data_IF_986989884725
#
_entry.id   IF_986989884725
#
_cell.length_a   1.000
_cell.length_b   1.000
_cell.length_c   1.000
_cell.angle_alpha   90.00
_cell.angle_beta   90.00
_cell.angle_gamma   90.00
#
_symmetry.space_group_name_H-M   'P 1'
#
loop_
_entity.id
_entity.type
_entity.pdbx_description
1 polymer ?
#
# COMPACT_ATOMS: atom_id res chain seq x y z
N UNK A 1 100.21 29.46 -13.02
CA UNK A 1 99.46 30.83 -11.76
C UNK A 1 98.24 31.86 -12.73
N UNK A 2 97.31 31.15 -12.17
CA UNK A 2 95.88 32.18 -12.28
C UNK A 2 95.11 32.01 -11.96
N UNK A 3 95.20 30.61 -11.07
CA UNK A 3 93.57 30.31 -10.36
C UNK A 3 92.76 31.37 -9.63
N UNK A 4 93.50 32.74 -9.64
CA UNK A 4 92.39 33.69 -8.54
C UNK A 4 91.76 34.67 -8.99
N UNK A 5 91.84 34.56 -10.77
CA UNK A 5 90.78 35.51 -11.82
C UNK A 5 89.25 34.58 -11.91
N UNK A 6 89.23 33.38 -10.74
CA UNK A 6 87.67 33.19 -11.34
C UNK A 6 86.77 33.32 -10.32
N UNK A 7 87.66 33.24 -8.72
CA UNK A 7 86.52 33.24 -7.44
C UNK A 7 86.37 34.45 -6.91
N UNK A 8 86.79 35.25 -7.75
CA UNK A 8 86.66 36.96 -7.55
C UNK A 8 85.32 37.89 -8.19
N UNK A 9 85.29 37.05 -9.36
CA UNK A 9 83.61 37.40 -10.30
C UNK A 9 82.62 36.74 -9.81
N UNK A 10 82.92 35.27 -9.27
CA UNK A 10 81.34 35.08 -8.79
C UNK A 10 80.79 35.54 -7.30
N UNK A 11 81.77 36.02 -6.36
CA UNK A 11 81.32 36.47 -4.94
C UNK A 11 80.76 38.22 -5.27
N UNK A 12 81.27 38.37 -6.26
CA UNK A 12 80.98 40.12 -6.36
C UNK A 12 79.72 40.33 -7.38
N UNK A 13 78.95 38.91 -8.08
CA UNK A 13 77.41 39.16 -8.31
C UNK A 13 76.28 38.31 -7.59
N UNK A 14 76.27 38.00 -6.87
CA UNK A 14 75.73 37.26 -5.56
C UNK A 14 75.78 38.85 -4.18
N UNK A 15 76.59 39.45 -4.34
CA UNK A 15 76.30 40.86 -3.36
C UNK A 15 75.40 41.73 -3.87
N UNK A 16 75.18 42.11 -5.29
CA UNK A 16 73.80 42.97 -5.72
C UNK A 16 72.83 42.79 -5.70
N UNK A 17 72.32 41.53 -5.03
CA UNK A 17 71.27 40.90 -5.03
C UNK A 17 70.86 41.25 -3.37
N UNK A 18 71.41 41.62 -2.44
CA UNK A 18 71.52 41.49 -0.80
C UNK A 18 71.17 42.95 -0.16
N UNK A 19 71.70 43.92 -0.93
CA UNK A 19 71.38 45.26 -0.81
C UNK A 19 70.52 45.95 -1.40
N UNK A 20 69.69 45.69 -1.48
CA UNK A 20 68.16 46.80 -0.97
C UNK A 20 67.38 46.29 -0.25
N UNK A 21 67.94 46.40 0.99
CA UNK A 21 66.84 46.84 1.87
C UNK A 21 65.94 47.73 1.75
N UNK A 22 64.69 47.52 1.75
CA UNK A 22 63.61 48.79 3.00
C UNK A 22 62.59 48.15 2.86
N UNK A 23 62.13 47.69 4.31
CA UNK A 23 60.69 47.88 5.37
C UNK A 23 59.35 46.77 4.59
N UNK A 24 59.06 46.18 5.39
CA UNK A 24 57.56 45.68 6.07
C UNK A 24 57.12 45.20 5.47
N UNK A 25 56.78 43.76 5.56
CA UNK A 25 55.70 42.85 5.63
C UNK A 25 56.44 41.39 5.98
N UNK A 26 56.24 40.91 7.23
CA UNK A 26 54.52 39.73 7.35
C UNK A 26 54.26 39.33 6.49
N UNK A 27 54.95 38.55 6.07
CA UNK A 27 54.29 37.47 5.11
C UNK A 27 55.29 36.00 4.55
N UNK A 28 54.98 35.38 5.83
CA UNK A 28 55.59 33.66 6.41
C UNK A 28 54.85 33.09 7.20
N UNK A 29 53.36 33.74 7.62
CA UNK A 29 52.55 33.13 8.52
C UNK A 29 51.14 32.72 8.12
N UNK A 30 51.28 33.29 7.10
CA UNK A 30 49.80 33.28 6.22
C UNK A 30 48.65 32.07 5.77
N UNK A 31 49.76 31.26 4.91
CA UNK A 31 49.61 30.05 4.32
C UNK A 31 49.68 28.86 5.57
N UNK A 32 50.07 28.87 6.35
CA UNK A 32 50.21 27.77 7.44
C UNK A 32 48.90 28.30 8.54
N UNK A 33 48.29 28.88 9.01
CA UNK A 33 47.20 30.03 9.11
C UNK A 33 46.38 29.08 8.33
N UNK A 34 45.76 29.60 7.74
CA UNK A 34 44.90 29.53 6.85
C UNK A 34 44.00 27.64 6.37
N UNK A 35 44.99 27.13 6.07
CA UNK A 35 44.94 25.30 6.25
C UNK A 35 44.94 25.13 7.29
N UNK A 36 45.29 25.91 8.62
CA UNK A 36 45.09 24.93 9.85
C UNK A 36 43.49 25.65 10.74
N UNK A 37 43.54 26.54 10.05
CA UNK A 37 41.99 26.97 10.28
C UNK A 37 40.79 26.22 9.78
N UNK A 38 40.92 25.90 8.45
CA UNK A 38 40.03 25.22 7.53
C UNK A 38 40.30 23.35 8.03
N UNK A 39 41.15 23.21 8.62
CA UNK A 39 41.39 22.07 8.86
C UNK A 39 40.36 21.93 10.41
N UNK A 40 40.35 22.55 11.09
CA UNK A 40 39.95 22.95 12.63
C UNK A 40 38.28 23.16 12.55
N UNK A 41 37.90 23.95 11.47
CA UNK A 41 36.85 23.77 11.08
C UNK A 41 36.36 22.80 10.46
N UNK A 42 36.72 21.84 9.58
CA UNK A 42 36.34 20.45 8.98
C UNK A 42 36.31 19.82 10.30
N UNK A 43 37.54 19.85 11.15
CA UNK A 43 36.77 18.25 12.42
C UNK A 43 35.32 18.80 13.30
N UNK A 44 35.25 20.21 13.61
CA UNK A 44 34.28 20.89 14.26
C UNK A 44 32.67 20.47 13.63
N UNK A 45 33.08 21.09 12.24
CA UNK A 45 31.87 20.03 11.17
C UNK A 45 31.70 18.66 11.28
N UNK A 46 32.84 18.38 11.53
CA UNK A 46 32.73 16.43 11.23
C UNK A 46 32.26 16.23 12.97
N UNK A 47 32.48 16.89 13.75
CA UNK A 47 32.18 16.31 15.09
C UNK A 47 30.98 16.62 15.46
N UNK A 48 30.16 17.72 14.89
CA UNK A 48 28.68 17.89 14.99
C UNK A 48 27.84 17.22 14.12
N UNK A 49 28.45 16.10 12.74
CA UNK A 49 27.92 15.68 12.16
C UNK A 49 27.80 14.49 12.95
N UNK A 50 29.10 14.05 13.82
CA UNK A 50 28.78 12.26 14.21
C UNK A 50 27.98 12.41 15.95
N UNK A 51 27.85 13.72 16.00
CA UNK A 51 26.95 13.86 17.32
C UNK A 51 25.00 14.07 17.10
N UNK A 52 25.37 14.26 15.57
CA UNK A 52 23.47 14.36 15.48
C UNK A 52 23.22 13.14 14.92
N UNK A 53 24.40 12.59 14.08
CA UNK A 53 24.09 11.09 13.99
C UNK A 53 24.26 9.87 15.32
N UNK A 54 24.99 10.22 15.98
CA UNK A 54 24.45 9.45 17.21
C UNK A 54 23.54 9.85 18.02
N UNK A 55 23.01 10.92 18.00
CA UNK A 55 21.31 11.16 18.95
C UNK A 55 20.12 10.44 17.89
N UNK A 56 20.25 10.71 16.38
CA UNK A 56 19.57 9.87 15.81
C UNK A 56 19.51 8.34 15.73
N UNK A 57 20.72 7.69 15.77
CA UNK A 57 20.65 6.42 16.49
C UNK A 57 20.00 6.15 17.66
N UNK A 58 20.56 7.12 18.70
CA UNK A 58 19.54 6.51 19.99
C UNK A 58 18.08 6.62 19.84
N UNK A 59 17.85 7.71 19.24
CA UNK A 59 16.14 7.61 18.56
C UNK A 59 15.66 6.76 18.28
N UNK A 60 16.56 6.44 16.83
CA UNK A 60 16.14 5.36 15.99
C UNK A 60 16.02 4.19 16.86
N UNK A 61 16.90 3.57 17.97
CA UNK A 61 17.11 2.25 18.59
C UNK A 61 15.75 2.47 19.53
N UNK A 62 15.59 3.67 20.42
CA UNK A 62 14.73 3.82 21.09
C UNK A 62 12.76 3.67 20.37
N UNK A 63 13.08 4.11 19.26
CA UNK A 63 11.76 3.46 18.16
C UNK A 63 11.55 2.54 17.95
N UNK A 64 12.70 1.53 17.40
CA UNK A 64 12.46 0.18 17.19
C UNK A 64 11.87 -0.46 18.47
N UNK A 65 12.77 -0.06 19.76
CA UNK A 65 12.58 -1.43 20.97
C UNK A 65 10.91 -0.76 21.24
N UNK A 66 9.96 0.21 21.11
CA UNK A 66 8.97 0.71 21.47
C UNK A 66 8.00 -0.25 20.39
N UNK A 67 8.20 0.04 18.86
CA UNK A 67 7.57 -1.03 17.80
C UNK A 67 7.96 -2.26 18.56
N UNK A 68 9.19 -2.67 18.69
CA UNK A 68 8.78 -4.06 19.06
C UNK A 68 8.16 -4.58 20.59
N UNK A 69 8.08 -3.86 21.07
CA UNK A 69 7.32 -3.93 22.60
C UNK A 69 5.64 -3.79 22.01
N UNK A 70 5.34 -3.01 21.60
CA UNK A 70 3.70 -2.99 20.97
C UNK A 70 3.60 -4.43 19.90
N UNK A 71 4.47 -4.36 19.01
CA UNK A 71 4.25 -5.43 18.39
C UNK A 71 4.40 -7.03 19.05
N UNK A 72 5.15 -6.87 20.03
CA UNK A 72 4.79 -8.54 21.14
C UNK A 72 3.83 -7.94 22.05
N UNK A 73 2.96 -7.12 22.21
CA UNK A 73 1.86 -6.89 23.19
C UNK A 73 0.60 -7.04 21.91
N UNK A 74 0.60 -6.87 20.67
CA UNK A 74 -0.57 -7.25 19.60
C UNK A 74 -0.25 -8.65 19.44
N UNK A 75 0.59 -9.49 19.38
CA UNK A 75 0.70 -10.62 18.91
C UNK A 75 0.38 -11.97 20.20
N UNK A 76 0.79 -11.06 21.54
CA UNK A 76 -0.22 -11.95 23.10
C UNK A 76 -1.56 -11.83 22.46
N UNK A 77 -2.57 -10.24 22.59
CA UNK A 77 -3.82 -10.08 22.33
C UNK A 77 -4.26 -10.69 20.95
N UNK A 78 -3.56 -10.79 20.08
CA UNK A 78 -4.15 -11.75 18.92
C UNK A 78 -4.26 -13.07 19.10
N UNK A 79 -3.41 -13.58 19.95
CA UNK A 79 -3.24 -14.94 20.47
C UNK A 79 -4.36 -15.48 21.36
N UNK A 80 -4.29 -14.51 22.10
CA UNK A 80 -5.60 -14.73 23.03
C UNK A 80 -6.63 -14.86 22.54
N UNK A 81 -7.16 -13.85 21.86
CA UNK A 81 -8.60 -13.74 21.19
C UNK A 81 -8.76 -14.79 20.06
N UNK A 82 -7.57 -15.71 19.43
CA UNK A 82 -7.85 -16.28 18.77
C UNK A 82 -7.87 -17.98 19.59
N UNK A 83 -7.20 -18.16 20.59
CA UNK A 83 -7.96 -19.11 21.60
C UNK A 83 -8.99 -19.21 21.94
N UNK A 84 -9.60 -17.83 22.85
CA UNK A 84 -10.87 -17.47 23.08
C UNK A 84 -12.22 -17.77 21.64
N UNK A 85 -11.84 -17.53 20.75
CA UNK A 85 -12.57 -18.31 19.39
C UNK A 85 -12.54 -19.99 19.41
N UNK A 86 -11.15 -20.33 19.39
CA UNK A 86 -11.21 -21.69 18.89
C UNK A 86 -11.96 -22.91 20.06
N UNK A 87 -12.09 -21.79 21.51
CA UNK A 87 -13.13 -22.68 22.48
C UNK A 87 -14.57 -22.24 22.24
N UNK A 88 -14.79 -21.16 21.51
CA UNK A 88 -15.96 -21.00 21.66
C UNK A 88 -16.30 -21.57 20.45
N UNK A 89 -15.85 -21.92 19.54
CA UNK A 89 -16.03 -22.98 18.16
C UNK A 89 -16.31 -24.33 18.41
N UNK A 90 -15.46 -24.49 18.91
CA UNK A 90 -15.30 -25.87 19.42
C UNK A 90 -16.61 -26.61 20.36
N UNK A 91 -17.88 -25.95 20.77
CA UNK A 91 -19.15 -25.49 21.07
C UNK A 91 -20.29 -25.90 19.46
N UNK A 92 -19.35 -25.97 18.82
CA UNK A 92 -20.36 -25.70 17.57
C UNK A 92 -20.56 -27.22 16.58
N UNK A 93 -21.48 -27.18 16.25
CA UNK A 93 -21.55 -28.25 15.50
C UNK A 93 -21.40 -28.17 14.27
N UNK A 94 -21.07 -29.31 13.65
CA UNK A 94 -20.80 -29.11 11.67
C UNK A 94 -21.83 -28.33 10.92
N UNK A 95 -22.96 -28.34 11.25
CA UNK A 95 -24.21 -27.32 10.77
C UNK A 95 -24.09 -26.10 11.60
N UNK A 96 -23.41 -26.00 12.71
CA UNK A 96 -23.72 -24.42 12.99
C UNK A 96 -22.58 -23.71 12.32
N UNK A 97 -21.44 -24.62 12.29
CA UNK A 97 -20.46 -24.15 11.32
C UNK A 97 -20.49 -23.54 10.23
N UNK A 98 -20.96 -24.56 9.52
CA UNK A 98 -21.60 -24.72 8.44
C UNK A 98 -21.89 -23.09 7.88
N UNK A 99 -23.43 -22.95 8.97
CA UNK A 99 -24.21 -21.98 8.91
C UNK A 99 -23.72 -20.43 9.39
N UNK A 100 -22.49 -20.38 10.34
CA UNK A 100 -21.66 -19.58 10.61
C UNK A 100 -20.96 -19.17 9.05
N UNK A 101 -20.28 -19.86 8.62
CA UNK A 101 -19.76 -19.49 7.15
C UNK A 101 -20.29 -19.36 6.32
N UNK A 102 -21.39 -19.62 6.26
CA UNK A 102 -22.49 -18.76 5.25
C UNK A 102 -22.72 -17.22 5.79
N UNK A 103 -22.78 -16.77 6.54
CA UNK A 103 -22.80 -15.72 7.04
C UNK A 103 -21.77 -14.57 6.89
N UNK A 104 -20.79 -15.34 6.79
CA UNK A 104 -19.45 -14.31 6.27
C UNK A 104 -19.07 -14.29 5.13
N UNK A 105 -20.07 -15.22 3.98
CA UNK A 105 -20.10 -14.19 2.74
C UNK A 105 -21.04 -13.60 2.20
N UNK A 106 -20.78 -11.96 2.04
CA UNK A 106 -22.36 -11.19 1.69
C UNK A 106 -21.96 -11.35 -0.15
N UNK A 107 -22.83 -10.83 -0.71
CA UNK A 107 -23.59 -11.26 -1.92
C UNK A 107 -24.53 -9.50 -1.72
N UNK A 108 -23.97 -9.39 -3.17
CA UNK A 108 -24.78 -7.94 -3.75
C UNK A 108 -25.07 -8.15 -5.20
N UNK A 109 -26.10 -7.90 -5.65
CA UNK A 109 -26.27 -7.39 -7.12
C UNK A 109 -26.77 -5.87 -6.93
N UNK A 110 -26.45 -5.39 -7.48
CA UNK A 110 -26.87 -4.29 -8.14
C UNK A 110 -27.18 -3.82 -9.42
N UNK A 111 -28.01 -2.57 -9.52
CA UNK A 111 -28.05 -2.35 -10.86
C UNK A 111 -27.82 -0.57 -10.88
N UNK A 112 -26.96 0.01 -11.62
CA UNK A 112 -26.46 1.01 -11.57
C UNK A 112 -26.44 1.49 -10.27
N UNK A 113 -25.16 1.13 -9.53
CA UNK A 113 -25.16 1.34 -7.72
C UNK A 113 -25.72 1.08 -6.69
N UNK A 114 -27.19 0.77 -7.24
CA UNK A 114 -28.65 0.77 -6.10
C UNK A 114 -28.72 -0.90 -6.09
N UNK A 115 -29.30 -1.16 -4.95
CA UNK A 115 -29.66 -2.47 -4.80
C UNK A 115 -30.98 -2.88 -5.02
N UNK A 116 -30.95 -4.19 -5.65
CA UNK A 116 -31.52 -4.67 -6.33
C UNK A 116 -33.09 -4.90 -5.32
N UNK A 117 -33.85 -4.43 -5.69
CA UNK A 117 -35.37 -4.77 -4.91
C UNK A 117 -35.58 -6.07 -4.80
N UNK A 118 -36.79 -7.00 -3.41
CA UNK A 118 -36.69 -7.89 -3.20
C UNK A 118 -37.39 -8.42 -4.41
N UNK A 119 -38.69 -7.97 -5.10
CA UNK A 119 -39.49 -8.15 -6.09
C UNK A 119 -38.90 -8.64 -7.40
N UNK A 120 -37.64 -7.97 -7.56
CA UNK A 120 -36.70 -8.02 -8.50
C UNK A 120 -36.76 -7.00 -9.93
N UNK A 121 -37.82 -6.33 -9.68
CA UNK A 121 -38.29 -4.84 -10.58
C UNK A 121 -37.50 -3.88 -10.36
N UNK A 122 -37.06 -3.34 -11.51
CA UNK A 122 -35.91 -1.90 -11.29
C UNK A 122 -36.55 -1.49 -12.56
N UNK A 123 -36.46 -0.01 -12.19
CA UNK A 123 -37.31 0.87 -13.55
C UNK A 123 -36.06 2.15 -13.35
N UNK A 124 -35.49 2.18 -14.37
CA UNK A 124 -34.08 3.51 -15.01
C UNK A 124 -34.56 4.19 -15.89
N UNK A 125 -33.93 5.40 -15.86
CA UNK A 125 -34.01 6.31 -17.14
C UNK A 125 -32.51 5.90 -17.84
N UNK A 126 -31.79 6.05 -17.42
CA UNK A 126 -30.62 6.00 -18.06
C UNK A 126 -30.70 4.98 -19.05
N UNK A 127 -29.73 5.55 -20.18
CA UNK A 127 -29.14 4.44 -21.30
C UNK A 127 -28.58 3.61 -21.43
N UNK A 128 -27.56 3.78 -20.16
CA UNK A 128 -26.51 2.79 -19.83
C UNK A 128 -26.82 1.76 -18.60
N UNK A 129 -27.09 0.24 -18.16
CA UNK A 129 -27.52 0.14 -17.68
C UNK A 129 -26.14 -1.00 -17.00
N UNK A 130 -25.27 -1.03 -15.95
CA UNK A 130 -24.19 -1.69 -15.32
C UNK A 130 -24.85 -2.49 -14.43
N UNK A 131 -24.84 -4.29 -14.29
CA UNK A 131 -25.32 -4.89 -13.53
C UNK A 131 -24.17 -5.43 -12.99
N UNK A 132 -24.15 -5.64 -11.56
CA UNK A 132 -23.05 -5.43 -10.86
C UNK A 132 -22.94 -6.90 -9.71
N UNK A 133 -22.41 -7.84 -9.89
CA UNK A 133 -22.71 -8.86 -8.61
C UNK A 133 -21.05 -9.08 -8.00
N UNK A 134 -21.27 -8.70 -6.91
CA UNK A 134 -19.72 -8.48 -5.49
C UNK A 134 -20.58 -9.65 -4.80
N UNK A 135 -18.81 -9.99 -4.53
CA UNK A 135 -18.66 -11.16 -3.51
C UNK A 135 -17.91 -10.38 -2.51
N UNK A 136 -18.31 -10.84 -1.54
CA UNK A 136 -17.49 -9.98 -0.12
C UNK A 136 -17.04 -11.01 1.11
N UNK A 137 -15.87 -11.19 1.56
CA UNK A 137 -15.58 -11.81 2.63
C UNK A 137 -14.84 -11.02 3.62
N UNK A 138 -15.04 -11.32 5.00
CA UNK A 138 -14.22 -10.69 6.00
C UNK A 138 -12.74 -10.55 5.83
N UNK A 139 -11.95 -9.57 6.31
CA UNK A 139 -10.31 -9.78 6.17
C UNK A 139 -9.90 -10.59 6.95
N UNK A 140 -10.70 -11.35 8.07
CA UNK A 140 -9.52 -11.84 8.89
C UNK A 140 -10.90 -12.76 9.03
N UNK A 141 -10.36 -14.30 8.49
CA UNK A 141 -11.14 -15.44 8.35
C UNK A 141 -11.22 -16.10 10.03
N UNK A 142 -12.11 -16.50 11.22
CA UNK A 142 -11.78 -17.42 12.15
C UNK A 142 -12.25 -18.70 11.86
N UNK A 143 -12.82 -19.12 11.08
CA UNK A 143 -13.17 -20.80 11.04
C UNK A 143 -12.16 -21.39 10.06
N UNK A 144 -11.90 -22.52 10.44
CA UNK A 144 -11.27 -23.69 9.38
C UNK A 144 -11.17 -22.83 7.53
N UNK A 145 -10.61 -23.22 7.38
CA UNK A 145 -10.55 -22.98 5.79
C UNK A 145 -11.25 -23.62 4.90
N UNK A 146 -11.18 -24.86 5.22
CA UNK A 146 -12.18 -26.00 4.84
C UNK A 146 -13.68 -25.54 5.49
N UNK A 147 -13.96 -25.81 6.08
CA UNK A 147 -15.28 -24.58 6.37
C UNK A 147 -15.63 -23.61 5.80
N UNK A 148 -14.75 -22.65 5.77
CA UNK A 148 -15.18 -21.55 5.67
C UNK A 148 -15.24 -21.27 3.93
N UNK A 149 -14.92 -22.15 3.01
CA UNK A 149 -14.90 -22.49 1.55
C UNK A 149 -16.26 -23.01 1.36
N UNK A 150 -17.03 -23.92 2.27
CA UNK A 150 -18.20 -24.25 2.06
C UNK A 150 -19.61 -23.17 2.37
N UNK A 151 -19.04 -22.76 2.83
CA UNK A 151 -20.10 -21.36 2.90
C UNK A 151 -20.58 -20.62 1.71
N UNK A 152 -19.48 -20.35 0.51
CA UNK A 152 -19.95 -19.90 -0.33
C UNK A 152 -21.41 -20.21 -1.17
N UNK A 153 -21.70 -19.71 -2.06
CA UNK A 153 -22.18 -19.73 -3.51
C UNK A 153 -21.67 -21.14 -3.90
N UNK A 154 -22.38 -22.54 -4.40
CA UNK A 154 -21.75 -23.54 -5.03
C UNK A 154 -21.04 -23.14 -6.75
N UNK A 155 -19.90 -23.26 -6.74
CA UNK A 155 -18.91 -22.90 -8.00
C UNK A 155 -18.28 -21.41 -8.15
N UNK A 156 -18.79 -21.04 -9.17
CA UNK A 156 -17.97 -19.53 -9.11
C UNK A 156 -19.52 -18.65 -8.81
N UNK A 157 -19.58 -17.76 -8.39
CA UNK A 157 -20.38 -16.81 -8.32
C UNK A 157 -21.14 -16.02 -9.45
N UNK A 158 -20.23 -15.42 -10.14
CA UNK A 158 -20.47 -14.84 -11.07
C UNK A 158 -21.66 -16.07 -12.50
N UNK A 159 -20.83 -17.43 -12.37
CA UNK A 159 -22.03 -18.37 -13.33
C UNK A 159 -23.57 -18.46 -12.67
N UNK A 160 -23.97 -17.60 -11.61
CA UNK A 160 -25.64 -17.99 -11.43
C UNK A 160 -26.01 -17.04 -11.69
N UNK A 161 -25.25 -15.84 -12.57
CA UNK A 161 -25.93 -14.76 -13.19
C UNK A 161 -26.20 -15.95 -15.10
N UNK A 162 -27.63 -15.24 -15.39
CA UNK A 162 -27.93 -16.40 -16.81
C UNK A 162 -28.69 -14.72 -17.44
N UNK A 163 -28.04 -13.81 -18.44
CA UNK A 163 -28.68 -12.90 -19.17
C UNK A 163 -29.36 -13.34 -20.09
N UNK A 164 -30.63 -12.89 -20.47
CA UNK A 164 -31.50 -13.03 -21.71
C UNK A 164 -30.55 -11.98 -23.01
N UNK A 165 -29.88 -11.16 -23.11
CA UNK A 165 -29.02 -10.39 -23.82
C UNK A 165 -27.72 -10.84 -23.43
N UNK A 166 -27.07 -10.77 -24.31
CA UNK A 166 -25.61 -10.54 -24.21
C UNK A 166 -25.40 -8.64 -24.01
N UNK A 167 -24.72 -8.49 -22.61
CA UNK A 167 -23.94 -7.25 -22.46
C UNK A 167 -23.61 -6.82 -23.40
N UNK A 168 -22.66 -5.43 -23.69
CA UNK A 168 -21.97 -4.91 -24.39
C UNK A 168 -20.91 -4.61 -23.87
N UNK A 169 -20.71 -4.76 -22.81
CA UNK A 169 -18.71 -4.80 -21.91
C UNK A 169 -18.90 -6.06 -20.80
N UNK A 170 -18.13 -6.89 -20.18
CA UNK A 170 -17.93 -7.73 -19.00
C UNK A 170 -16.99 -7.19 -18.45
N UNK A 171 -16.98 -6.89 -17.50
CA UNK A 171 -15.12 -6.65 -16.39
C UNK A 171 -15.22 -7.29 -15.17
N UNK A 172 -14.40 -7.72 -14.52
CA UNK A 172 -14.00 -7.69 -13.21
C UNK A 172 -13.39 -7.25 -12.22
N UNK A 173 -13.88 -6.76 -10.73
CA UNK A 173 -13.03 -6.05 -10.23
C UNK A 173 -12.45 -6.91 -8.71
N UNK A 174 -11.09 -6.98 -8.48
CA UNK A 174 -10.37 -8.10 -7.78
C UNK A 174 -9.86 -7.40 -6.84
N UNK A 175 -9.96 -7.66 -5.59
CA UNK A 175 -9.27 -7.26 -4.26
C UNK A 175 -9.19 -7.84 -3.32
N UNK A 176 -8.53 -7.66 -2.12
CA UNK A 176 -8.01 -8.76 -1.15
C UNK A 176 -9.10 -9.39 -0.42
N UNK A 177 -10.64 -8.45 -0.19
CA UNK A 177 -11.50 -8.71 0.67
C UNK A 177 -13.13 -8.93 -0.22
N UNK A 178 -13.07 -8.44 -1.70
CA UNK A 178 -14.32 -7.72 -2.30
C UNK A 178 -13.44 -8.18 -3.83
N UNK A 179 -14.63 -9.09 -4.37
CA UNK A 179 -14.16 -9.16 -5.41
C UNK A 179 -15.73 -8.80 -6.32
N UNK A 180 -15.73 -8.40 -7.85
CA UNK A 180 -16.86 -8.46 -8.43
C UNK A 180 -16.82 -8.78 -9.94
N UNK A 181 -18.18 -8.70 -10.41
CA UNK A 181 -18.26 -9.15 -12.16
C UNK A 181 -19.58 -8.20 -12.28
N UNK A 182 -19.27 -7.26 -13.45
CA UNK A 182 -20.00 -5.90 -14.12
C UNK A 182 -20.55 -6.08 -15.43
N UNK A 183 -21.69 -6.47 -15.94
CA UNK A 183 -21.97 -6.42 -16.86
C UNK A 183 -22.56 -5.20 -17.65
N UNK A 184 -22.52 -4.17 -18.70
CA UNK A 184 -22.76 -3.27 -18.73
C UNK A 184 -23.01 -3.43 -20.56
N UNK A 185 -24.46 -2.80 -20.24
CA UNK A 185 -25.70 -2.86 -21.55
C UNK A 185 -25.60 -1.22 -21.77
N UNK A 186 -24.76 -0.91 -23.41
CA UNK A 186 -25.17 0.61 -23.71
C UNK A 186 -26.53 0.49 -24.76
N UNK A 187 -26.75 2.03 -25.01
CA UNK A 187 -27.55 2.35 -25.69
C UNK A 187 -28.82 1.42 -25.56
N UNK A 188 -29.39 1.67 -24.57
CA UNK A 188 -30.78 0.68 -23.92
C UNK A 188 -31.41 1.72 -24.70
N UNK A 189 -32.63 1.25 -25.43
CA UNK A 189 -33.77 1.78 -26.31
C UNK A 189 -34.24 2.21 -25.05
N UNK A 190 -35.61 3.34 -25.07
CA UNK A 190 -36.58 3.52 -24.14
C UNK A 190 -37.45 2.41 -24.52
N UNK A 191 -38.16 2.43 -23.27
CA UNK A 191 -39.11 1.03 -23.39
C UNK A 191 -38.71 -0.22 -23.61
N UNK A 192 -37.42 -0.77 -23.61
CA UNK A 192 -36.85 -1.91 -23.70
C UNK A 192 -36.67 -2.25 -21.91
N UNK A 193 -36.69 -3.92 -21.77
CA UNK A 193 -36.56 -4.47 -21.33
C UNK A 193 -35.37 -5.77 -21.12
N UNK A 194 -34.40 -5.20 -20.13
CA UNK A 194 -33.32 -6.11 -19.76
C UNK A 194 -33.98 -7.57 -18.31
N UNK A 195 -33.74 -8.33 -18.77
CA UNK A 195 -33.83 -9.37 -18.14
C UNK A 195 -32.47 -10.68 -18.05
N UNK A 196 -32.53 -10.80 -16.89
CA UNK A 196 -31.80 -11.88 -16.54
C UNK A 196 -32.55 -12.72 -15.11
N UNK A 197 -31.96 -14.08 -14.88
CA UNK A 197 -32.51 -15.42 -14.16
C UNK A 197 -30.90 -15.20 -13.06
N UNK A 198 -30.99 -15.36 -11.68
CA UNK A 198 -30.02 -15.87 -10.63
C UNK A 198 -30.44 -17.36 -10.02
N UNK A 199 -29.64 -18.38 -9.84
CA UNK A 199 -30.08 -19.48 -9.16
C UNK A 199 -30.93 -19.04 -7.65
N UNK A 200 -31.54 -20.43 -7.32
CA UNK A 200 -32.20 -20.57 -6.14
C UNK A 200 -31.26 -20.59 -4.99
N UNK A 201 -29.69 -20.79 -5.66
CA UNK A 201 -28.73 -20.51 -3.67
C UNK A 201 -28.20 -19.10 -4.40
N UNK A 202 -28.33 -18.41 -4.96
CA UNK A 202 -27.69 -16.95 -4.90
C UNK A 202 -28.92 -16.19 -4.48
N UNK A 203 -30.19 -16.54 -4.84
CA UNK A 203 -31.41 -15.86 -4.56
C UNK A 203 -31.31 -15.84 -3.24
N UNK A 204 -31.07 -17.17 -2.55
CA UNK A 204 -31.54 -16.98 -1.03
C UNK A 204 -30.00 -16.00 -0.74
N UNK A 205 -28.85 -16.42 -0.60
CA UNK A 205 -28.04 -15.67 -0.24
C UNK A 205 -28.08 -13.99 -0.39
N UNK A 206 -28.78 -13.33 -1.06
CA UNK A 206 -28.76 -12.04 -1.67
C UNK A 206 -30.27 -11.66 -1.28
N UNK A 207 -31.26 -12.98 -0.65
CA UNK A 207 -32.61 -12.47 0.49
C UNK A 207 -33.56 -11.42 -0.57
N UNK A 208 -33.26 -12.49 -1.58
CA UNK A 208 -34.41 -12.21 -2.62
C UNK A 208 -35.63 -12.98 -2.63
N UNK A 209 -36.66 -12.23 -3.19
CA UNK A 209 -38.13 -13.15 -3.14
C UNK A 209 -38.43 -13.71 -4.73
N UNK A 210 -37.46 -13.10 -5.49
CA UNK A 210 -37.51 -13.83 -6.80
C UNK A 210 -36.14 -14.23 -7.78
N UNK A 211 -36.25 -15.25 -8.38
CA UNK A 211 -34.89 -15.23 -9.27
C UNK A 211 -34.74 -15.03 -10.89
N UNK A 212 -35.70 -14.53 -10.64
CA UNK A 212 -36.25 -13.73 -12.08
C UNK A 212 -35.93 -12.12 -11.74
N UNK A 213 -34.98 -10.87 -12.63
CA UNK A 213 -34.76 -9.73 -12.33
C UNK A 213 -34.71 -8.98 -13.61
N UNK A 214 -35.51 -8.40 -13.71
CA UNK A 214 -36.77 -7.32 -14.57
C UNK A 214 -35.98 -5.91 -14.50
N UNK A 215 -35.30 -5.00 -15.40
CA UNK A 215 -34.88 -3.65 -15.38
C UNK A 215 -35.44 -2.99 -16.66
N UNK A 216 -36.43 -2.28 -16.43
CA UNK A 216 -37.39 -1.15 -16.99
C UNK A 216 -36.80 -0.28 -17.55
N UNK A 217 -36.14 -0.34 -18.54
CA UNK A 217 -36.14 1.67 -19.50
C UNK A 217 -37.28 2.48 -19.38
N UNK A 218 -37.01 3.06 -19.15
CA UNK A 218 -38.50 4.40 -19.13
C UNK A 218 -38.29 5.83 -19.96
#
# INVERSE_FOLDING_TARGET
MQKKGILLLAILSMIVFLAACIDKSSVDNSIEMDEKDATKQLIEDKDTQIKKLEEKNEELQDSLHSIQTDLNYTKEEANYYNQLIDELLNDYSDAQLLELAKKLWNYELEVNGSPVPRDGIIEIQENTIEISLIETQPAYVVLPDDIFIQGKVSGNYYDHLKFNANPSETYGTDGTVVTGVHHKFVDVEKGATISFSITEELKKSLGLDTAEIMIKSR
#
